data_IF_542298337431
#
_entry.id   IF_542298337431
#
_cell.length_a   1.000
_cell.length_b   1.000
_cell.length_c   1.000
_cell.angle_alpha   90.00
_cell.angle_beta   90.00
_cell.angle_gamma   90.00
#
_symmetry.space_group_name_H-M   'P 1'
#
loop_
_entity.id
_entity.type
_entity.pdbx_description
1 polymer ?
#
# COMPACT_ATOMS: atom_id res chain seq x y z
N UNK A 1 21.10 5.97 -11.85
CA UNK A 1 20.36 5.08 -12.06
C UNK A 1 20.32 3.91 -11.02
N UNK A 2 21.46 3.52 -10.84
CA UNK A 2 21.71 2.56 -9.05
C UNK A 2 20.68 3.41 -8.07
N UNK A 3 20.63 4.00 -7.82
CA UNK A 3 20.02 5.08 -6.55
C UNK A 3 18.43 4.70 -6.37
N UNK A 4 17.89 4.98 -7.67
CA UNK A 4 16.68 4.87 -8.32
C UNK A 4 15.92 3.34 -8.02
N UNK A 5 16.67 2.31 -8.49
CA UNK A 5 16.72 1.57 -8.34
C UNK A 5 16.49 0.40 -6.77
N UNK A 6 17.73 1.15 -5.90
CA UNK A 6 17.95 1.24 -4.73
C UNK A 6 16.58 1.42 -3.53
N UNK A 7 16.06 2.82 -4.23
CA UNK A 7 14.49 3.07 -3.46
C UNK A 7 13.24 2.21 -4.14
N UNK A 8 13.61 2.08 -5.28
CA UNK A 8 12.33 1.04 -5.25
C UNK A 8 12.22 -0.34 -4.62
N UNK A 9 13.29 -1.07 -4.70
CA UNK A 9 13.22 -1.75 -4.05
C UNK A 9 13.20 -1.89 -2.59
N UNK A 10 13.47 -0.74 -1.67
CA UNK A 10 13.54 -0.59 -0.52
C UNK A 10 11.83 0.00 -0.60
N UNK A 11 11.44 0.86 -0.89
CA UNK A 11 10.08 0.58 -1.04
C UNK A 11 8.79 -0.19 -1.23
N UNK A 12 9.30 -0.90 -1.87
CA UNK A 12 8.49 -2.94 -2.16
C UNK A 12 8.79 -3.90 -1.22
N UNK A 13 10.13 -4.04 -0.72
CA UNK A 13 10.65 -4.57 -0.17
C UNK A 13 9.42 -4.77 1.07
N UNK A 14 9.29 -3.97 2.26
CA UNK A 14 8.40 -4.31 3.57
C UNK A 14 7.15 -4.68 3.32
N UNK A 15 6.23 -4.03 2.35
CA UNK A 15 4.87 -4.14 1.78
C UNK A 15 5.24 -5.99 1.24
N UNK A 16 5.91 -6.18 0.31
CA UNK A 16 6.29 -7.57 -0.19
C UNK A 16 6.17 -8.93 0.90
N UNK A 17 7.19 -8.43 1.83
CA UNK A 17 7.37 -9.17 3.25
C UNK A 17 6.41 -9.36 4.16
N UNK A 18 5.74 -8.69 3.98
CA UNK A 18 4.41 -8.35 5.06
C UNK A 18 3.19 -9.25 4.18
N UNK A 19 3.26 -8.77 2.79
CA UNK A 19 1.97 -9.50 2.39
C UNK A 19 2.42 -10.88 2.30
N UNK A 20 3.44 -11.54 2.27
CA UNK A 20 3.94 -13.44 2.70
C UNK A 20 3.72 -13.18 3.53
N UNK A 21 3.64 -12.60 4.91
CA UNK A 21 3.52 -12.78 6.26
C UNK A 21 2.07 -13.27 6.62
N UNK A 22 0.81 -12.44 6.00
CA UNK A 22 -0.26 -12.83 5.97
C UNK A 22 -0.89 -13.48 5.21
N UNK A 23 -0.44 -13.45 3.61
CA UNK A 23 -0.62 -14.81 2.94
C UNK A 23 -0.51 -16.41 3.73
N UNK A 24 0.58 -16.18 4.59
CA UNK A 24 1.17 -17.43 5.24
C UNK A 24 0.14 -17.52 6.53
N UNK A 25 -0.81 -16.86 7.06
CA UNK A 25 -1.16 -17.21 8.28
C UNK A 25 -3.10 -17.47 7.85
N UNK A 26 -3.31 -17.19 6.73
CA UNK A 26 -4.18 -18.12 5.88
C UNK A 26 -4.05 -19.68 5.62
N UNK A 27 -4.30 -20.20 6.60
CA UNK A 27 -3.35 -21.93 6.85
C UNK A 27 -4.94 -22.56 6.45
N UNK A 28 -5.96 -22.44 6.66
CA UNK A 28 -7.13 -23.33 6.28
C UNK A 28 -7.23 -23.03 4.92
N UNK A 29 -7.57 -22.23 4.17
CA UNK A 29 -8.33 -22.10 2.73
C UNK A 29 -7.10 -21.25 1.68
N UNK A 30 -5.86 -21.42 1.70
CA UNK A 30 -5.20 -20.42 1.33
C UNK A 30 -5.23 -20.24 -0.36
N UNK A 31 -5.85 -18.74 -0.14
CA UNK A 31 -6.26 -17.95 -1.30
C UNK A 31 -5.27 -18.57 -3.10
N UNK A 32 -6.13 -18.11 -4.05
CA UNK A 32 -5.04 -18.39 -5.29
C UNK A 32 -4.51 -17.42 -5.43
N UNK A 33 -2.62 -17.20 -5.63
CA UNK A 33 -1.79 -16.25 -5.14
C UNK A 33 -1.73 -15.12 -6.61
N UNK A 34 -2.62 -15.32 -7.62
CA UNK A 34 -2.97 -15.12 -8.83
C UNK A 34 -3.51 -13.55 -8.69
N UNK A 35 -4.80 -14.00 -7.66
CA UNK A 35 -5.82 -12.87 -7.45
C UNK A 35 -5.35 -12.10 -6.08
N UNK A 36 -4.84 -12.52 -5.48
CA UNK A 36 -3.50 -11.62 -4.57
C UNK A 36 -2.74 -10.69 -5.30
N UNK A 37 -1.97 -11.08 -5.41
CA UNK A 37 -1.35 -10.74 -6.47
C UNK A 37 -2.02 -9.04 -7.35
N UNK A 38 -2.92 -9.61 -8.34
CA UNK A 38 -3.74 -8.85 -9.02
C UNK A 38 -4.16 -7.99 -8.10
N UNK A 39 -4.96 -8.54 -6.80
CA UNK A 39 -5.38 -7.23 -5.70
C UNK A 39 -4.23 -6.24 -5.01
N UNK A 40 -2.91 -7.09 -5.04
CA UNK A 40 -2.29 -5.87 -4.61
C UNK A 40 -1.79 -5.06 -5.44
N UNK A 41 -2.09 -5.25 -7.08
CA UNK A 41 -1.62 -4.38 -8.27
C UNK A 41 -2.31 -3.35 -8.18
N UNK A 42 -3.91 -3.51 -8.29
CA UNK A 42 -4.63 -2.62 -8.24
C UNK A 42 -4.56 -1.84 -6.90
N UNK A 43 -4.27 -2.46 -6.09
CA UNK A 43 -3.59 -1.55 -4.56
C UNK A 43 -2.65 -0.58 -5.15
N UNK A 44 -1.78 -0.84 -5.91
CA UNK A 44 -0.79 -0.14 -6.67
C UNK A 44 -1.64 1.10 -6.90
N UNK A 45 -2.13 0.68 -8.15
CA UNK A 45 -3.02 1.77 -9.15
C UNK A 45 -3.48 2.17 -9.14
N UNK A 46 -4.69 2.40 -7.50
CA UNK A 46 -5.83 2.80 -6.75
C UNK A 46 -4.29 4.39 -6.27
N UNK A 47 -3.51 3.74 -5.72
CA UNK A 47 -2.50 5.23 -5.37
C UNK A 47 -2.62 6.35 -5.89
N UNK A 48 -2.46 6.30 -7.43
CA UNK A 48 -2.50 7.16 -8.09
C UNK A 48 -3.81 8.64 -8.28
N UNK A 49 -4.65 7.76 -8.19
CA UNK A 49 -5.79 8.69 -8.32
C UNK A 49 -6.68 9.14 -7.13
N UNK A 50 -5.87 8.27 -5.83
CA UNK A 50 -6.09 8.88 -5.11
C UNK A 50 -5.08 10.19 -4.21
N UNK A 51 -4.00 10.37 -4.98
CA UNK A 51 -2.81 11.32 -4.43
C UNK A 51 -3.54 12.37 -5.71
N UNK A 52 -4.16 12.10 -6.36
CA UNK A 52 -4.60 13.14 -7.55
C UNK A 52 -5.50 13.66 -7.10
N UNK A 53 -6.50 12.90 -6.51
CA UNK A 53 -7.78 13.74 -5.94
C UNK A 53 -7.65 14.25 -4.63
N UNK A 54 -6.70 13.54 -4.24
CA UNK A 54 -6.21 14.41 -2.75
C UNK A 54 -5.18 15.93 -3.07
N UNK A 55 -4.37 16.06 -4.15
CA UNK A 55 -4.15 17.31 -4.92
C UNK A 55 -5.14 18.25 -4.99
N UNK A 56 -6.59 17.67 -5.26
CA UNK A 56 -7.46 18.66 -6.02
C UNK A 56 -8.78 18.68 -5.00
N UNK A 57 -8.43 18.13 -3.43
CA UNK A 57 -9.41 19.18 -2.59
C UNK A 57 -8.80 19.90 -2.07
N UNK A 58 -9.59 21.36 -1.92
CA UNK A 58 -9.32 22.45 -1.37
C UNK A 58 -9.28 22.57 -0.13
N UNK A 59 -9.00 21.20 0.30
CA UNK A 59 -8.79 21.45 2.23
C UNK A 59 -7.25 21.97 3.00
N UNK A 60 -7.57 22.73 3.83
CA UNK A 60 -6.36 23.29 4.49
C UNK A 60 -5.64 22.22 5.39
N UNK A 61 -4.47 22.36 5.35
CA UNK A 61 -3.35 21.27 5.82
C UNK A 61 -3.47 20.46 6.55
N UNK A 62 -4.16 21.49 7.53
CA UNK A 62 -4.48 20.19 9.02
C UNK A 62 -5.70 19.28 8.57
N UNK A 63 -7.08 19.22 8.28
CA UNK A 63 -8.19 19.24 7.41
C UNK A 63 -7.65 17.84 6.69
N UNK A 64 -6.64 17.82 5.98
CA UNK A 64 -6.12 17.21 4.81
C UNK A 64 -5.93 16.15 5.27
N UNK A 65 -4.64 16.55 6.17
CA UNK A 65 -3.36 15.46 6.38
C UNK A 65 -4.41 14.71 7.92
N UNK A 66 -5.38 15.35 8.53
CA UNK A 66 -5.92 14.24 9.49
C UNK A 66 -7.16 14.21 8.80
N UNK A 67 -8.10 14.21 8.23
CA UNK A 67 -9.28 13.22 7.40
C UNK A 67 -9.28 13.40 5.74
N UNK A 68 -8.68 14.48 5.31
CA UNK A 68 -8.58 14.28 3.84
C UNK A 68 -8.20 12.99 3.50
N UNK A 69 -7.13 13.03 3.49
CA UNK A 69 -6.03 11.86 2.75
C UNK A 69 -6.50 9.97 3.53
N UNK A 70 -7.05 9.99 4.91
CA UNK A 70 -7.12 9.21 5.17
C UNK A 70 -8.37 8.55 4.49
N UNK A 71 -9.60 9.33 4.52
CA UNK A 71 -11.13 8.93 4.33
C UNK A 71 -10.34 8.64 2.19
N UNK A 72 -9.84 9.33 1.70
CA UNK A 72 -9.51 9.18 0.40
C UNK A 72 -8.66 7.70 0.59
N UNK A 73 -8.03 7.62 1.13
CA UNK A 73 -6.74 6.49 0.73
C UNK A 73 -7.63 5.25 1.49
N UNK A 74 -8.20 5.37 2.36
CA UNK A 74 -9.24 3.91 2.54
C UNK A 74 -10.40 3.99 1.65
N UNK A 75 -10.82 4.71 1.02
CA UNK A 75 -12.02 4.41 0.03
C UNK A 75 -11.26 4.44 -0.94
N UNK A 76 -9.86 4.57 -1.64
CA UNK A 76 -9.54 3.64 -2.80
C UNK A 76 -9.00 2.52 -2.99
N UNK A 77 -8.48 1.91 -1.39
CA UNK A 77 -8.26 0.46 -0.75
C UNK A 77 -9.53 -0.17 -1.05
N UNK A 78 -10.63 -0.04 -0.75
CA UNK A 78 -11.64 -0.43 -0.26
C UNK A 78 -12.34 -0.71 -1.87
N UNK A 79 -12.09 0.64 -2.40
CA UNK A 79 -12.41 0.29 -3.91
C UNK A 79 -11.51 -0.47 -5.22
N UNK A 80 -10.39 -0.85 -4.58
CA UNK A 80 -9.05 -1.62 -5.30
C UNK A 80 -9.95 -3.01 -5.12
N UNK A 81 -10.38 -3.74 -4.06
CA UNK A 81 -10.60 -4.62 -3.27
C UNK A 81 -11.88 -4.97 -4.19
N UNK A 82 -13.02 -3.88 -4.07
CA UNK A 82 -14.34 -3.97 -4.62
C UNK A 82 -14.45 -4.43 -5.91
N UNK A 83 -13.51 -3.99 -6.95
CA UNK A 83 -13.17 -4.12 -8.29
C UNK A 83 -12.27 -5.11 -8.50
N UNK A 84 -11.65 -5.50 -7.62
CA UNK A 84 -11.06 -6.85 -7.77
C UNK A 84 -11.76 -8.58 -7.85
N UNK A 85 -11.88 -8.23 -6.04
CA UNK A 85 -12.84 -9.48 -5.70
C UNK A 85 -13.80 -9.81 -5.29
N UNK A 86 -14.94 -8.66 -5.15
CA UNK A 86 -16.13 -8.88 -4.55
C UNK A 86 -17.32 -9.34 -5.46
N UNK A 87 -16.80 -9.72 -6.51
CA UNK A 87 -17.76 -10.60 -7.31
C UNK A 87 -17.18 -11.84 -8.00
N UNK A 88 -15.95 -12.27 -7.24
CA UNK A 88 -15.35 -13.33 -7.72
C UNK A 88 -15.83 -14.90 -6.44
N UNK A 89 -16.33 -16.17 -7.18
CA UNK A 89 -16.52 -16.66 -5.95
C UNK A 89 -15.15 -17.43 -5.02
N UNK A 90 -14.30 -17.33 -5.54
CA UNK A 90 -12.90 -17.01 -4.08
C UNK A 90 -12.91 -16.05 -2.97
N UNK A 91 -14.57 -15.75 -2.77
CA UNK A 91 -14.13 -14.74 -2.21
C UNK A 91 -15.96 -15.03 -0.96
N UNK A 92 -16.02 -16.14 -0.28
CA UNK A 92 -16.79 -16.74 0.22
C UNK A 92 -16.34 -16.95 1.65
N UNK A 93 -15.44 -16.42 2.28
CA UNK A 93 -15.31 -16.65 3.54
C UNK A 93 -15.07 -14.82 4.37
N UNK A 94 -14.70 -14.66 5.79
CA UNK A 94 -14.30 -13.93 6.12
C UNK A 94 -12.63 -13.60 6.42
N UNK A 95 -12.53 -14.53 5.92
CA UNK A 95 -11.02 -14.15 6.04
C UNK A 95 -10.27 -14.24 4.85
N UNK A 96 -10.95 -14.53 3.46
CA UNK A 96 -10.33 -13.74 2.23
C UNK A 96 -10.60 -11.99 2.11
N UNK A 97 -11.78 -11.75 3.14
CA UNK A 97 -11.61 -10.34 2.96
C UNK A 97 -10.62 -9.27 3.93
N UNK A 98 -9.72 -9.91 4.58
CA UNK A 98 -8.82 -9.96 5.54
C UNK A 98 -7.49 -9.76 4.36
N UNK A 99 -7.41 -10.93 3.88
CA UNK A 99 -6.19 -11.19 2.94
C UNK A 99 -5.94 -10.46 2.04
N UNK A 100 -6.91 -10.32 1.07
CA UNK A 100 -7.40 -9.33 -0.12
C UNK A 100 -7.72 -7.50 0.42
N UNK A 101 -8.09 -7.72 1.48
CA UNK A 101 -7.84 -5.86 1.67
C UNK A 101 -6.71 -5.80 1.99
N UNK A 102 -5.78 -6.54 3.33
CA UNK A 102 -4.38 -6.74 3.44
C UNK A 102 -3.29 -6.55 1.82
N UNK A 103 -3.73 -7.47 0.73
CA UNK A 103 -3.37 -7.23 -0.03
C UNK A 103 -3.30 -5.57 -0.97
N UNK A 104 -3.88 -5.26 -0.83
CA UNK A 104 -4.80 -4.26 -1.55
C UNK A 104 -3.75 -3.11 -0.88
N UNK A 105 -4.05 -2.87 0.75
CA UNK A 105 -3.78 -1.83 1.45
C UNK A 105 -2.23 -1.76 1.27
N UNK A 106 -1.55 -3.02 1.36
CA UNK A 106 -0.28 -3.26 1.21
C UNK A 106 0.92 -2.50 -0.19
N UNK A 107 -0.05 -2.89 -1.33
CA UNK A 107 -0.12 -2.39 -2.44
C UNK A 107 -0.01 -0.80 -2.67
N UNK A 108 -1.25 -0.23 -2.16
CA UNK A 108 -0.97 1.06 -1.38
C UNK A 108 0.16 1.83 -0.93
N UNK A 109 0.27 0.85 -0.09
CA UNK A 109 1.74 1.41 1.29
C UNK A 109 2.54 1.14 0.52
N UNK A 110 2.92 0.27 -0.87
CA UNK A 110 4.18 0.49 -1.41
C UNK A 110 4.64 1.52 -2.46
N UNK A 111 3.60 1.89 -2.78
CA UNK A 111 3.95 2.99 -3.80
C UNK A 111 4.10 4.55 -2.97
N UNK A 112 3.44 4.97 -1.89
CA UNK A 112 3.15 5.96 -1.45
C UNK A 112 4.99 5.72 -0.49
N UNK A 113 5.35 4.51 -0.08
CA UNK A 113 6.81 4.19 0.26
C UNK A 113 7.72 4.39 -0.30
N UNK A 114 7.85 4.37 -1.86
CA UNK A 114 8.51 5.09 -2.85
C UNK A 114 8.34 6.31 -3.19
N UNK A 115 7.66 6.67 -3.14
CA UNK A 115 7.38 8.43 -2.86
C UNK A 115 8.03 9.07 -1.93
N UNK A 116 7.74 8.11 -0.76
CA UNK A 116 8.23 9.44 0.84
C UNK A 116 10.19 9.07 0.56
N UNK A 117 10.30 7.56 0.28
CA UNK A 117 12.17 7.65 -0.11
C UNK A 117 12.23 8.34 -0.91
N UNK A 118 12.08 8.64 -2.53
CA UNK A 118 12.06 9.54 -3.18
C UNK A 118 12.49 11.15 -3.18
N UNK A 119 11.28 11.34 -1.92
CA UNK A 119 11.14 12.89 -0.94
C UNK A 119 12.19 13.30 -0.38
N UNK A 120 12.38 11.93 0.52
CA UNK A 120 13.46 11.99 1.46
C UNK A 120 15.23 12.33 0.80
N UNK A 121 15.15 10.95 -0.43
CA UNK A 121 16.67 11.92 -1.43
C UNK A 121 16.92 12.88 -2.01
N UNK A 122 15.74 13.79 -2.41
CA UNK A 122 15.98 14.91 -3.16
C UNK A 122 16.16 15.67 -2.28
N UNK A 123 15.44 15.71 -0.59
CA UNK A 123 15.52 17.20 0.27
C UNK A 123 17.03 16.84 1.25
N UNK A 124 17.26 15.55 1.62
CA UNK A 124 18.04 15.23 3.02
C UNK A 124 19.86 14.17 2.07
N UNK A 125 19.26 13.86 0.94
CA UNK A 125 20.45 12.71 0.11
C UNK A 125 20.29 11.60 0.41
N UNK A 126 20.78 10.92 0.16
CA UNK A 126 21.42 9.21 0.37
C UNK A 126 21.40 9.11 1.54
N UNK A 127 21.77 9.64 2.32
CA UNK A 127 22.20 9.16 3.84
C UNK A 127 20.85 9.25 4.34
N UNK A 128 19.27 10.02 4.67
CA UNK A 128 18.35 9.85 4.93
C UNK A 128 17.80 8.70 4.84
N UNK A 129 18.08 7.94 3.75
CA UNK A 129 16.58 6.43 2.99
C UNK A 129 17.18 5.82 4.22
N UNK A 130 18.29 5.44 4.99
CA UNK A 130 17.99 4.20 5.69
C UNK A 130 17.32 4.41 6.98
N UNK A 131 17.38 5.41 7.19
CA UNK A 131 16.47 6.05 8.42
C UNK A 131 14.27 6.41 8.27
N UNK A 132 14.55 6.60 6.95
CA UNK A 132 13.07 6.85 6.38
C UNK A 132 12.60 5.30 6.35
N UNK A 133 13.35 4.28 5.46
CA UNK A 133 13.35 3.01 5.41
C UNK A 133 12.58 2.27 6.41
N UNK A 134 13.71 2.43 7.67
CA UNK A 134 13.45 1.98 9.18
C UNK A 134 12.07 2.06 9.75
N UNK A 135 12.19 3.59 9.49
CA UNK A 135 10.54 3.92 10.68
C UNK A 135 9.68 3.38 9.59
N UNK A 136 9.61 3.58 7.92
CA UNK A 136 8.19 3.11 7.46
C UNK A 136 8.04 2.34 7.41
N UNK A 137 9.34 1.10 7.28
CA UNK A 137 8.56 -0.11 6.97
C UNK A 137 8.38 -1.01 8.00
N UNK A 138 8.87 -0.28 9.38
CA UNK A 138 8.77 -1.07 10.24
C UNK A 138 7.54 -0.60 10.80
N UNK A 139 6.95 0.63 10.38
CA UNK A 139 5.58 1.26 11.83
C UNK A 139 4.58 1.61 10.56
N UNK A 140 4.74 2.50 9.75
CA UNK A 140 3.71 2.89 8.58
C UNK A 140 3.07 1.50 7.45
N UNK A 141 4.21 1.04 7.21
CA UNK A 141 3.94 -0.01 6.36
C UNK A 141 3.09 -1.54 6.56
N UNK A 142 2.92 -1.69 7.95
CA UNK A 142 2.26 -2.75 8.69
C UNK A 142 1.13 -1.67 9.20
N UNK A 143 0.79 -0.58 9.51
CA UNK A 143 -0.33 -0.25 10.15
C UNK A 143 -1.34 0.44 8.69
N UNK A 144 -0.39 0.27 7.71
CA UNK A 144 -1.68 0.00 6.55
C UNK A 144 -2.88 -1.81 6.46
N UNK A 145 -2.03 -2.74 6.79
CA UNK A 145 -2.42 -4.05 7.20
C UNK A 145 -3.76 -4.17 8.11
#
# INVERSE_FOLDING_TARGET
MRTLLLIAVLGFAPALFWLAYFYRKDRLEPEPRRLVLRTHLWGIFCAFPAAALEYLLPFNQWTMSVVGAPVVEESAKFLAVYLTIFRNPEFDEPMDGIVYGVAAALGFAALENVGYLYNAHTQYGSAALGGVFLVRGLLTVPAHA
#
